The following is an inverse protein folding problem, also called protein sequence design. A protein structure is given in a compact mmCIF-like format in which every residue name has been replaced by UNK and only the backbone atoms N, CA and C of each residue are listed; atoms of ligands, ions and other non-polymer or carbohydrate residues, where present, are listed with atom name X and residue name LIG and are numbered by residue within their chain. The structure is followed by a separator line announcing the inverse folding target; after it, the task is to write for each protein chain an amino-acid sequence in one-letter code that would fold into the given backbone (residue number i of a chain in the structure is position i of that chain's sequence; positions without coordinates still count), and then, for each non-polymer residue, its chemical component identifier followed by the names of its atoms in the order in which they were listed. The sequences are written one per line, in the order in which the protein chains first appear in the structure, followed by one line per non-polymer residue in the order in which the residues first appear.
data_IF_252360326624
#
_entry.id   IF_252360326624
#
_cell.length_a   1.000
_cell.length_b   1.000
_cell.length_c   1.000
_cell.angle_alpha   90.00
_cell.angle_beta   90.00
_cell.angle_gamma   90.00
#
_symmetry.space_group_name_H-M   'P 1'
#
loop_
_entity.id
_entity.type
_entity.pdbx_description
1 polymer ?
#
# COMPACT_ATOMS: atom_id res chain seq x y z
N UNK A 1 9.36 1.91 60.64
CA UNK A 1 9.86 1.32 59.25
C UNK A 1 9.14 0.86 58.08
N UNK A 2 8.95 1.04 56.65
CA UNK A 2 8.37 0.66 55.43
C UNK A 2 8.75 -0.35 55.17
N UNK A 3 7.71 -1.23 55.09
CA UNK A 3 7.82 -2.40 53.66
C UNK A 3 6.92 -2.53 53.21
N UNK A 4 6.30 -1.34 51.82
CA UNK A 4 5.40 -1.70 50.82
C UNK A 4 5.56 -2.86 50.07
N UNK A 5 4.61 -4.07 50.04
CA UNK A 5 4.55 -4.91 49.02
C UNK A 5 3.66 -4.67 48.10
N UNK A 6 3.96 -4.19 47.01
CA UNK A 6 3.03 -4.05 45.73
C UNK A 6 2.86 -5.86 45.39
N UNK A 7 1.83 -5.87 44.83
CA UNK A 7 0.99 -7.07 44.31
C UNK A 7 1.79 -6.71 42.48
N UNK A 8 2.32 -7.73 42.22
CA UNK A 8 2.20 -7.49 40.49
C UNK A 8 0.82 -8.45 39.71
N UNK A 9 0.20 -7.36 39.26
CA UNK A 9 -0.92 -8.11 38.44
C UNK A 9 -0.10 -8.47 37.45
N UNK A 10 -0.28 -9.51 37.51
CA UNK A 10 -0.02 -10.46 36.07
C UNK A 10 -0.88 -10.27 35.27
N UNK A 11 -0.92 -9.50 34.14
CA UNK A 11 -1.66 -9.42 32.85
C UNK A 11 -1.54 -10.70 32.17
N UNK A 12 -2.42 -11.76 32.42
CA UNK A 12 -2.31 -12.95 31.74
C UNK A 12 -3.14 -12.48 30.65
N UNK A 13 -2.29 -12.40 29.61
CA UNK A 13 -2.63 -12.61 28.03
C UNK A 13 -3.16 -13.67 27.50
N UNK A 14 -4.37 -14.29 27.98
CA UNK A 14 -4.77 -14.77 27.36
C UNK A 14 -5.23 -14.98 26.23
N UNK A 15 -4.42 -15.65 25.49
CA UNK A 15 -4.96 -15.62 23.46
C UNK A 15 -6.01 -16.57 23.47
N UNK A 16 -6.94 -16.04 23.81
CA UNK A 16 -8.40 -16.86 23.43
C UNK A 16 -8.96 -16.72 21.85
N UNK A 17 -10.03 -17.57 21.33
CA UNK A 17 -10.00 -17.22 20.35
C UNK A 17 -10.92 -15.91 19.70
N UNK A 18 -9.88 -15.35 18.36
CA UNK A 18 -10.62 -13.70 18.75
C UNK A 18 -12.08 -13.42 18.32
N UNK A 19 -12.82 -13.62 18.98
CA UNK A 19 -14.06 -12.96 19.35
C UNK A 19 -14.04 -11.58 18.67
N UNK A 20 -15.17 -11.30 17.72
CA UNK A 20 -14.74 -9.45 17.36
C UNK A 20 -14.79 -8.53 18.79
N UNK A 21 -14.50 -6.84 17.92
CA UNK A 21 -14.70 -6.43 18.80
C UNK A 21 -15.55 -5.93 20.44
N UNK A 22 -15.01 -5.43 21.24
CA UNK A 22 -15.32 -5.75 22.42
C UNK A 22 -16.40 -3.99 22.09
N UNK A 23 -18.06 -4.37 22.75
CA UNK A 23 -18.68 -3.50 22.60
C UNK A 23 -19.41 -3.04 23.62
N UNK A 24 -19.93 -2.13 23.93
CA UNK A 24 -19.97 -1.29 25.41
C UNK A 24 -21.45 -0.45 24.97
N UNK A 25 -21.86 -0.72 26.56
CA UNK A 25 -23.57 -0.27 26.25
C UNK A 25 -23.81 1.59 26.88
N UNK A 26 -24.49 1.93 26.63
CA UNK A 26 -24.32 3.23 27.91
C UNK A 26 -24.50 3.35 29.29
N UNK A 27 -24.48 1.80 30.19
CA UNK A 27 -24.11 1.97 31.07
C UNK A 27 -22.59 1.39 31.52
N UNK A 28 -21.75 1.46 30.78
CA UNK A 28 -20.22 0.98 30.68
C UNK A 28 -20.33 -0.34 30.89
N UNK A 29 -21.32 -1.34 30.40
CA UNK A 29 -21.09 -2.64 30.86
C UNK A 29 -20.43 -3.27 29.33
N UNK A 30 -19.46 -3.97 28.95
CA UNK A 30 -18.76 -4.76 27.87
C UNK A 30 -19.70 -5.92 27.44
N UNK A 31 -18.81 -6.45 26.28
CA UNK A 31 -19.31 -7.63 25.67
C UNK A 31 -18.55 -8.10 24.37
N UNK A 32 -17.61 -8.51 24.33
CA UNK A 32 -17.31 -9.10 23.49
C UNK A 32 -17.66 -9.80 21.96
N UNK A 33 -17.79 -9.58 20.75
CA UNK A 33 -19.13 -10.38 19.97
C UNK A 33 -18.50 -9.31 18.82
N UNK A 34 -18.45 -10.44 17.60
CA UNK A 34 -19.29 -10.36 15.95
C UNK A 34 -20.15 -9.24 15.94
N UNK A 35 -19.92 -8.39 14.94
CA UNK A 35 -21.05 -7.46 14.69
C UNK A 35 -21.67 -8.71 13.18
N UNK A 36 -22.82 -8.91 13.37
CA UNK A 36 -23.55 -10.05 12.27
C UNK A 36 -24.37 -9.21 11.25
N UNK A 37 -25.19 -7.96 11.74
CA UNK A 37 -26.16 -6.86 10.91
C UNK A 37 -26.23 -6.01 11.90
N UNK A 38 -26.84 -4.83 11.07
CA UNK A 38 -27.99 -3.59 11.82
C UNK A 38 -29.56 -4.23 10.75
N UNK A 39 -30.63 -3.96 11.69
CA UNK A 39 -31.62 -4.10 11.07
C UNK A 39 -32.54 -2.44 11.85
N UNK A 40 -33.13 -2.20 11.32
CA UNK A 40 -33.58 -0.53 11.65
C UNK A 40 -32.40 -0.23 12.94
N UNK A 41 -32.88 0.19 13.86
CA UNK A 41 -32.82 0.60 15.02
C UNK A 41 -31.36 -0.34 16.12
N UNK A 42 -31.76 -1.39 15.58
CA UNK A 42 -30.59 -2.76 16.43
C UNK A 42 -29.82 -3.35 15.76
N UNK A 43 -28.72 -3.21 16.57
CA UNK A 43 -27.63 -4.01 15.89
C UNK A 43 -27.38 -5.96 16.94
N UNK A 44 -27.60 -6.33 16.01
CA UNK A 44 -27.36 -7.91 16.01
C UNK A 44 -25.76 -8.31 16.69
N UNK A 45 -25.40 -8.53 17.91
CA UNK A 45 -24.27 -8.99 17.52
C UNK A 45 -23.94 -10.53 18.25
N UNK A 46 -22.81 -11.44 17.82
CA UNK A 46 -22.86 -12.49 18.76
C UNK A 46 -21.54 -13.16 19.30
N UNK A 47 -21.88 -12.85 20.27
CA UNK A 47 -20.82 -13.41 21.68
C UNK A 47 -20.75 -15.06 21.21
N UNK A 48 -19.65 -15.18 22.12
CA UNK A 48 -18.95 -16.81 22.25
C UNK A 48 -19.82 -18.11 22.12
N UNK A 49 -20.95 -17.75 22.66
CA UNK A 49 -22.40 -18.82 22.74
C UNK A 49 -22.51 -18.69 21.30
N UNK A 50 -22.41 -18.02 20.39
CA UNK A 50 -22.61 -18.12 19.04
C UNK A 50 -23.85 -17.81 18.59
N UNK A 51 -24.80 -17.26 20.24
CA UNK A 51 -26.68 -16.86 20.25
C UNK A 51 -26.38 -15.01 19.11
N UNK A 52 -27.50 -14.53 18.90
CA UNK A 52 -27.38 -13.45 18.43
C UNK A 52 -28.49 -12.58 19.85
N UNK A 53 -27.39 -11.40 19.95
CA UNK A 53 -27.72 -10.40 21.42
C UNK A 53 -28.24 -9.14 20.56
N UNK A 54 -29.57 -9.21 20.40
CA UNK A 54 -29.90 -7.14 19.82
C UNK A 54 -29.41 -6.30 20.60
N UNK A 55 -28.80 -4.99 20.52
CA UNK A 55 -28.41 -4.16 21.23
C UNK A 55 -28.71 -3.03 20.10
N UNK A 56 -29.94 -2.15 21.05
CA UNK A 56 -30.77 -0.88 20.54
C UNK A 56 -29.17 0.44 20.41
N UNK A 57 -29.33 0.39 18.80
CA UNK A 57 -28.24 1.41 18.63
C UNK A 57 -27.89 2.82 19.77
N UNK A 58 -28.76 3.55 20.31
CA UNK A 58 -29.22 4.32 20.86
C UNK A 58 -28.79 3.77 22.71
N UNK A 59 -28.93 2.23 23.05
CA UNK A 59 -27.85 1.88 24.44
C UNK A 59 -26.45 1.84 24.08
N UNK A 60 -25.63 1.77 22.94
CA UNK A 60 -23.81 1.58 22.66
C UNK A 60 -24.15 2.76 23.35
N UNK A 61 -22.51 2.88 23.41
CA UNK A 61 -21.56 3.84 23.94
C UNK A 61 -21.21 4.74 22.36
N UNK A 62 -20.95 5.92 22.62
CA UNK A 62 -21.04 6.67 21.74
C UNK A 62 -20.03 6.10 20.81
N UNK A 63 -18.44 5.84 21.13
CA UNK A 63 -17.54 5.38 20.35
C UNK A 63 -18.67 3.93 19.68
N UNK A 64 -19.04 3.08 20.03
CA UNK A 64 -20.23 1.80 18.85
C UNK A 64 -20.93 2.54 18.08
N UNK A 65 -21.72 3.60 18.49
CA UNK A 65 -22.56 4.57 17.77
C UNK A 65 -21.97 4.90 16.99
N UNK A 66 -21.04 5.46 16.72
CA UNK A 66 -19.93 5.94 15.55
C UNK A 66 -19.34 5.28 14.56
N UNK A 67 -18.69 3.50 14.98
CA UNK A 67 -18.65 2.54 14.55
C UNK A 67 -19.73 1.94 13.48
N UNK A 68 -21.20 2.16 14.41
CA UNK A 68 -21.79 1.77 13.78
C UNK A 68 -22.66 2.76 12.03
N UNK A 69 -22.02 3.71 12.73
CA UNK A 69 -22.60 4.90 11.77
C UNK A 69 -21.62 4.63 10.15
N UNK A 70 -20.52 4.26 10.91
CA UNK A 70 -19.12 4.26 9.81
C UNK A 70 -19.78 2.88 9.12
N UNK A 71 -20.23 1.90 9.40
CA UNK A 71 -20.75 0.20 8.91
C UNK A 71 -21.97 1.00 7.87
N UNK A 72 -22.95 2.19 8.45
CA UNK A 72 -23.76 2.61 7.21
C UNK A 72 -23.23 3.69 6.24
N UNK A 73 -22.41 3.88 6.38
CA UNK A 73 -21.93 4.62 5.02
C UNK A 73 -21.09 3.84 3.94
N UNK A 74 -20.23 2.94 4.78
CA UNK A 74 -19.76 1.74 4.13
C UNK A 74 -20.39 0.78 3.16
N UNK A 75 -21.66 0.37 3.84
CA UNK A 75 -22.34 -0.62 3.49
C UNK A 75 -23.78 0.09 2.61
N UNK A 76 -23.28 1.68 2.81
CA UNK A 76 -24.63 2.15 1.88
C UNK A 76 -24.60 2.11 0.20
N UNK A 77 -25.55 2.72 -0.65
CA UNK A 77 -25.64 2.64 -2.01
C UNK A 77 -24.96 3.76 -2.26
N UNK A 78 -23.73 3.27 -2.88
CA UNK A 78 -23.01 4.21 -3.86
C UNK A 78 -22.54 4.03 -5.24
N UNK A 79 -22.13 4.86 -6.07
CA UNK A 79 -21.66 4.60 -7.65
C UNK A 79 -20.43 3.86 -7.83
N UNK A 80 -20.18 2.99 -8.73
CA UNK A 80 -19.15 1.94 -9.03
C UNK A 80 -18.75 1.95 -10.28
N UNK A 81 -17.06 2.21 -10.77
CA UNK A 81 -17.12 1.84 -11.97
C UNK A 81 -17.29 0.53 -12.82
N UNK A 82 -17.64 0.76 -13.64
CA UNK A 82 -18.54 -0.25 -14.76
C UNK A 82 -17.10 -0.31 -16.10
N UNK A 83 -16.55 0.86 -16.16
CA UNK A 83 -15.57 1.17 -17.33
C UNK A 83 -16.83 1.53 -18.65
N UNK A 84 -18.01 1.63 -18.48
CA UNK A 84 -19.74 2.06 -18.87
C UNK A 84 -20.03 3.29 -18.12
N UNK A 85 -21.26 2.83 -18.21
CA UNK A 85 -22.19 3.60 -16.99
C UNK A 85 -21.86 3.14 -16.07
N UNK A 86 -21.76 4.02 -15.06
CA UNK A 86 -21.60 3.59 -13.19
C UNK A 86 -22.89 3.02 -12.85
N UNK A 87 -22.42 1.65 -12.08
CA UNK A 87 -24.39 1.12 -11.75
C UNK A 87 -23.65 1.80 -10.20
N UNK A 88 -25.05 1.70 -9.53
CA UNK A 88 -25.76 2.39 -8.35
C UNK A 88 -26.07 1.22 -7.14
N UNK A 89 -25.21 1.17 -6.29
CA UNK A 89 -25.71 -0.07 -5.49
C UNK A 89 -24.60 -0.35 -4.05
N UNK A 90 -24.72 -1.63 -3.22
CA UNK A 90 -24.29 -1.93 -2.09
C UNK A 90 -23.49 -2.83 -2.38
N UNK A 91 -22.26 -2.95 -1.79
CA UNK A 91 -21.34 -4.01 -1.76
C UNK A 91 -22.01 -4.89 -0.98
N UNK A 92 -21.97 -6.15 -2.04
CA UNK A 92 -22.08 -6.89 -1.06
C UNK A 92 -21.18 -8.21 -0.28
N UNK A 93 -20.38 -8.32 -1.22
CA UNK A 93 -18.84 -9.12 -1.08
C UNK A 93 -17.87 -9.44 -2.81
N UNK A 94 -16.77 -9.68 -2.16
CA UNK A 94 -15.99 -10.21 -3.38
C UNK A 94 -16.26 -11.50 -3.92
N UNK A 95 -16.28 -11.61 -5.21
CA UNK A 95 -15.95 -12.70 -6.21
C UNK A 95 -14.68 -12.72 -6.80
N UNK A 96 -14.97 -14.49 -7.61
CA UNK A 96 -13.40 -14.81 -8.04
C UNK A 96 -13.14 -13.77 -8.95
N UNK A 97 -14.04 -13.06 -10.02
CA UNK A 97 -13.89 -12.71 -11.28
C UNK A 97 -13.98 -11.33 -10.61
N UNK A 98 -14.72 -10.34 -9.60
CA UNK A 98 -14.85 -8.99 -9.57
C UNK A 98 -15.76 -8.98 -7.80
N UNK A 99 -16.65 -7.86 -7.85
CA UNK A 99 -16.90 -7.50 -6.50
C UNK A 99 -18.60 -7.33 -6.92
N UNK A 100 -19.44 -8.28 -6.21
CA UNK A 100 -20.60 -8.01 -6.45
C UNK A 100 -21.46 -6.91 -5.79
N UNK A 101 -21.92 -6.21 -6.89
CA UNK A 101 -22.70 -4.90 -5.57
C UNK A 101 -24.39 -4.89 -6.08
N UNK A 102 -25.20 -5.29 -5.53
CA UNK A 102 -26.59 -5.01 -5.40
C UNK A 102 -27.58 -3.83 -5.34
N UNK A 103 -28.08 -3.47 -6.38
CA UNK A 103 -28.96 -2.58 -6.30
C UNK A 103 -30.19 -2.73 -6.20
N UNK A 104 -31.31 -1.75 -6.90
CA UNK A 104 -32.74 -2.04 -7.71
C UNK A 104 -33.21 -3.60 -8.04
N UNK A 105 -32.40 -3.90 -9.09
CA UNK A 105 -32.84 -5.26 -9.45
C UNK A 105 -31.60 -6.52 -8.70
N UNK A 106 -31.16 -7.62 -9.73
CA UNK A 106 -30.15 -8.47 -9.55
C UNK A 106 -28.96 -8.05 -9.15
N UNK A 107 -27.75 -8.73 -8.82
CA UNK A 107 -26.53 -8.12 -8.07
C UNK A 107 -25.89 -8.41 -9.34
N UNK A 108 -24.87 -6.97 -9.70
CA UNK A 108 -24.23 -6.91 -10.50
C UNK A 108 -22.46 -7.29 -10.43
N UNK A 109 -22.03 -7.65 -10.94
CA UNK A 109 -20.13 -8.35 -10.75
C UNK A 109 -20.42 -7.44 -11.64
N UNK A 110 -19.02 -6.45 -10.66
CA UNK A 110 -18.44 -5.26 -11.21
C UNK A 110 -16.63 -5.56 -11.53
N UNK A 111 -16.38 -6.20 -12.87
CA UNK A 111 -14.82 -7.03 -12.79
C UNK A 111 -13.87 -6.36 -11.97
N UNK A 112 -13.06 -6.98 -11.75
CA UNK A 112 -11.70 -6.16 -11.37
C UNK A 112 -11.10 -5.28 -12.28
N UNK A 113 -10.94 -5.52 -13.15
CA UNK A 113 -10.53 -5.18 -14.43
C UNK A 113 -11.09 -3.40 -14.69
N UNK A 114 -11.84 -3.22 -14.08
CA UNK A 114 -13.12 -1.84 -14.16
C UNK A 114 -13.65 -1.33 -13.34
N UNK A 115 -13.21 -1.71 -11.64
CA UNK A 115 -12.84 -0.86 -10.65
C UNK A 115 -12.06 0.10 -10.69
N UNK A 116 -12.40 1.17 -10.36
CA UNK A 116 -11.81 2.17 -10.14
C UNK A 116 -10.60 2.66 -8.99
N UNK A 117 -9.85 3.16 -8.58
CA UNK A 117 -8.94 2.92 -7.36
C UNK A 117 -9.91 3.38 -6.25
N UNK A 118 -10.97 4.63 -6.23
CA UNK A 118 -11.60 4.63 -5.16
C UNK A 118 -12.70 3.03 -4.68
N UNK A 119 -13.14 2.55 -5.95
CA UNK A 119 -14.09 1.08 -5.49
C UNK A 119 -13.09 0.48 -4.94
N UNK A 120 -11.44 -0.08 -5.39
CA UNK A 120 -10.48 -0.79 -4.28
C UNK A 120 -10.96 -0.43 -2.83
N UNK A 121 -10.22 0.87 -2.67
CA UNK A 121 -10.13 1.30 -1.50
C UNK A 121 -11.23 1.26 -0.44
N UNK A 122 -12.66 0.99 -1.44
CA UNK A 122 -13.40 1.10 -0.35
C UNK A 122 -14.28 -0.26 0.15
N UNK A 123 -13.71 -1.42 -0.97
CA UNK A 123 -13.53 -2.52 -0.49
C UNK A 123 -12.80 -2.62 0.52
N UNK A 124 -11.00 -2.73 1.10
CA UNK A 124 -10.97 -2.78 1.54
C UNK A 124 -10.95 -1.69 2.84
N UNK A 125 -11.60 -0.77 2.98
CA UNK A 125 -12.48 -0.08 3.89
C UNK A 125 -13.34 -0.84 4.96
N UNK A 126 -14.27 -1.33 3.88
CA UNK A 126 -15.19 -2.41 4.32
C UNK A 126 -14.78 -3.42 5.08
N UNK A 127 -14.00 -4.04 4.62
CA UNK A 127 -13.09 -5.30 5.14
C UNK A 127 -12.35 -5.02 7.09
N UNK A 128 -11.56 -3.93 6.66
CA UNK A 128 -10.74 -3.63 7.75
C UNK A 128 -12.34 -3.05 8.74
N UNK A 129 -12.70 -2.09 8.60
CA UNK A 129 -13.70 -1.80 9.23
C UNK A 129 -14.68 -2.76 10.35
N UNK A 130 -15.08 -4.04 9.51
CA UNK A 130 -15.52 -5.07 10.18
C UNK A 130 -14.31 -5.89 10.42
N UNK A 131 -13.21 -5.66 10.86
CA UNK A 131 -12.24 -6.87 11.31
C UNK A 131 -12.03 -8.28 10.82
N UNK A 132 -12.54 -8.06 9.59
CA UNK A 132 -12.27 -8.88 8.53
C UNK A 132 -10.92 -9.18 8.03
N UNK A 133 -10.74 -10.34 7.72
CA UNK A 133 -9.51 -10.67 6.53
C UNK A 133 -9.96 -9.99 5.07
N UNK A 134 -9.61 -9.32 3.96
CA UNK A 134 -9.79 -9.47 2.95
C UNK A 134 -9.83 -10.79 2.16
N UNK A 135 -10.68 -11.87 1.15
CA UNK A 135 -10.53 -12.63 0.32
C UNK A 135 -9.23 -12.68 -0.18
N UNK A 136 -8.89 -13.79 -0.70
CA UNK A 136 -7.69 -14.62 -1.04
C UNK A 136 -8.09 -14.30 -2.65
N UNK A 137 -6.05 -13.78 -3.09
CA UNK A 137 -6.37 -13.46 -4.48
C UNK A 137 -6.54 -11.46 -5.02
N UNK A 138 -7.43 -10.87 -3.56
CA UNK A 138 -7.81 -10.00 -3.74
C UNK A 138 -7.00 -8.47 -3.79
N UNK A 139 -5.55 -8.59 -2.60
CA UNK A 139 -4.81 -7.94 -2.96
C UNK A 139 -3.61 -8.20 -3.89
N UNK A 140 -4.06 -9.50 -4.95
CA UNK A 140 -3.24 -9.82 -6.17
C UNK A 140 -3.63 -9.49 -7.14
N UNK A 141 -4.99 -9.24 -7.20
CA UNK A 141 -6.19 -8.89 -8.37
C UNK A 141 -5.83 -7.01 -8.05
N UNK A 142 -5.46 -6.20 -7.03
CA UNK A 142 -5.35 -5.37 -6.75
C UNK A 142 -3.96 -4.74 -7.74
N UNK A 143 -3.37 -5.07 -7.23
CA UNK A 143 -1.79 -5.21 -7.75
C UNK A 143 -1.56 -5.67 -9.50
N UNK A 144 -2.17 -6.14 -9.74
CA UNK A 144 -2.52 -6.81 -11.31
C UNK A 144 -2.97 -5.04 -11.95
N UNK A 145 -4.06 -5.15 -11.93
CA UNK A 145 -4.72 -3.44 -11.97
C UNK A 145 -3.84 -2.90 -11.97
N UNK A 146 -3.47 -2.18 -11.02
CA UNK A 146 -2.48 -1.04 -10.78
C UNK A 146 -1.80 -1.05 -11.95
N UNK A 147 -1.13 -2.44 -12.21
CA UNK A 147 0.14 -2.95 -12.85
C UNK A 147 -0.49 -2.70 -14.29
N UNK A 148 -1.99 -3.00 -14.40
CA UNK A 148 -2.14 -2.39 -16.05
C UNK A 148 -2.57 -1.40 -16.36
N UNK A 149 -2.85 -0.19 -15.69
CA UNK A 149 -2.76 1.45 -15.22
C UNK A 149 -1.64 1.83 -16.12
N UNK A 150 -1.51 3.26 -16.96
CA UNK A 150 -0.17 3.33 -17.16
C UNK A 150 0.59 4.03 -15.63
N UNK A 151 1.57 4.38 -15.40
CA UNK A 151 1.83 5.00 -14.40
C UNK A 151 1.52 6.69 -13.98
N UNK A 152 1.50 7.26 -13.16
CA UNK A 152 0.84 8.21 -12.94
C UNK A 152 1.43 9.59 -13.63
N UNK A 153 2.74 9.53 -13.71
CA UNK A 153 4.05 10.28 -14.62
C UNK A 153 4.33 9.95 -15.50
N UNK A 154 3.72 8.62 -15.99
CA UNK A 154 4.57 7.93 -17.04
C UNK A 154 5.23 9.32 -18.21
N UNK A 155 5.73 9.13 -18.82
CA UNK A 155 6.50 10.14 -19.78
C UNK A 155 6.12 9.97 -20.98
N UNK A 156 4.91 10.84 -21.85
CA UNK A 156 4.25 10.42 -23.61
C UNK A 156 5.96 10.74 -24.28
N UNK A 157 5.96 10.04 -25.44
CA UNK A 157 7.03 10.44 -26.42
C UNK A 157 6.78 9.84 -27.89
N UNK A 158 7.28 10.61 -28.75
CA UNK A 158 7.38 9.81 -29.88
C UNK A 158 8.32 8.32 -30.02
N UNK A 159 8.26 7.39 -30.13
CA UNK A 159 9.44 6.21 -30.03
C UNK A 159 9.30 5.64 -31.59
N UNK A 160 10.62 5.32 -31.69
CA UNK A 160 11.01 4.93 -32.87
C UNK A 160 11.47 3.94 -33.23
N UNK A 161 11.01 2.81 -34.14
CA UNK A 161 11.38 1.56 -34.37
C UNK A 161 12.61 1.12 -34.90
N UNK A 162 13.20 -0.37 -35.04
CA UNK A 162 14.60 -0.04 -35.82
C UNK A 162 14.73 0.09 -37.29
N UNK A 163 13.33 0.27 -37.77
CA UNK A 163 13.13 0.19 -39.54
C UNK A 163 12.18 1.92 -39.51
N UNK A 164 12.16 2.78 -38.54
CA UNK A 164 12.14 3.89 -38.40
C UNK A 164 10.77 4.44 -38.42
N UNK A 165 10.01 3.44 -37.87
CA UNK A 165 8.39 3.63 -38.15
C UNK A 165 8.14 4.74 -36.65
N UNK A 166 7.29 5.28 -36.25
CA UNK A 166 7.03 6.32 -35.09
C UNK A 166 5.44 5.73 -34.71
N UNK A 167 5.59 5.80 -33.32
CA UNK A 167 4.28 5.57 -32.50
C UNK A 167 4.49 6.58 -31.43
N UNK A 168 3.14 7.19 -30.85
CA UNK A 168 3.16 7.84 -29.51
C UNK A 168 2.87 6.93 -28.60
N UNK A 169 3.67 6.98 -27.24
CA UNK A 169 2.77 5.82 -26.14
C UNK A 169 4.03 6.57 -24.92
N UNK A 170 3.12 6.31 -24.06
CA UNK A 170 3.76 6.74 -22.50
C UNK A 170 4.58 5.35 -22.28
N UNK A 171 5.72 6.04 -21.52
CA UNK A 171 6.97 5.42 -20.95
C UNK A 171 6.05 4.74 -19.53
N UNK A 172 6.19 2.99 -19.13
CA UNK A 172 5.65 3.01 -17.79
C UNK A 172 7.08 1.87 -17.60
N UNK A 173 8.30 1.77 -17.43
CA UNK A 173 9.33 0.99 -16.85
C UNK A 173 9.39 -0.03 -18.58
N UNK A 174 10.68 -0.80 -17.71
CA UNK A 174 11.11 -2.04 -18.06
C UNK A 174 11.05 -3.46 -17.75
N UNK A 175 10.88 -4.35 -18.36
CA UNK A 175 10.84 -5.82 -17.58
C UNK A 175 11.69 -6.80 -18.87
N UNK A 176 12.90 -6.96 -18.12
CA UNK A 176 14.30 -7.98 -19.19
C UNK A 176 14.65 -7.18 -19.62
N UNK A 177 14.16 -7.80 -21.16
CA UNK A 177 14.47 -7.14 -22.61
C UNK A 177 13.21 -5.91 -23.40
N UNK A 178 12.19 -6.17 -22.62
CA UNK A 178 11.13 -5.14 -23.11
C UNK A 178 11.02 -4.07 -22.18
N UNK A 179 10.46 -2.83 -23.55
CA UNK A 179 10.00 -1.40 -22.50
C UNK A 179 8.43 -1.77 -22.28
N UNK A 180 7.87 -1.09 -21.32
CA UNK A 180 6.38 -1.40 -21.00
C UNK A 180 5.86 -0.09 -21.57
N UNK A 181 5.22 -0.05 -22.47
CA UNK A 181 4.44 1.19 -23.55
C UNK A 181 3.48 0.88 -23.56
N UNK A 182 2.52 2.25 -23.13
CA UNK A 182 1.01 2.00 -23.35
C UNK A 182 0.60 3.01 -24.36
N UNK A 183 -0.22 2.48 -25.01
CA UNK A 183 -0.63 2.82 -26.69
C UNK A 183 -2.03 3.12 -26.33
N UNK A 184 -2.38 4.17 -26.82
CA UNK A 184 -3.84 4.41 -26.19
C UNK A 184 -4.48 3.22 -25.28
N UNK A 185 -3.82 3.83 -24.40
CA UNK A 185 -4.37 3.01 -22.37
C UNK A 185 -4.04 1.40 -23.05
N UNK A 186 -3.76 0.79 -23.68
CA UNK A 186 -3.37 -0.13 -23.38
C UNK A 186 -1.84 -0.73 -23.47
N UNK A 187 -1.71 -1.62 -22.36
CA UNK A 187 -0.01 -1.84 -22.29
C UNK A 187 0.72 -2.96 -23.16
N UNK A 188 1.96 -2.50 -23.91
CA UNK A 188 2.48 -3.74 -24.62
C UNK A 188 3.88 -3.81 -24.20
N UNK A 189 4.31 -5.09 -24.81
CA UNK A 189 5.72 -5.65 -23.91
C UNK A 189 6.78 -5.32 -25.16
N UNK A 190 7.26 -3.84 -25.57
CA UNK A 190 8.18 -4.05 -26.91
C UNK A 190 9.12 -3.76 -27.02
N UNK A 191 10.22 -5.60 -27.22
CA UNK A 191 10.90 -6.07 -27.59
C UNK A 191 12.21 -4.38 -27.76
N UNK A 192 13.30 -4.49 -26.56
CA UNK A 192 14.42 -3.20 -26.32
C UNK A 192 14.71 -3.08 -27.73
N UNK A 193 15.13 -4.77 -28.84
CA UNK A 193 16.05 -5.09 -29.70
C UNK A 193 15.11 -4.39 -30.97
N UNK A 194 13.69 -4.02 -30.74
CA UNK A 194 13.10 -4.15 -32.07
C UNK A 194 12.70 -2.36 -31.82
N UNK A 195 13.83 -1.77 -30.84
CA UNK A 195 13.68 -0.33 -30.89
C UNK A 195 14.49 0.80 -31.42
N UNK A 196 14.80 1.88 -31.66
CA UNK A 196 15.69 2.78 -31.86
C UNK A 196 16.93 2.80 -31.19
N UNK A 197 18.15 3.19 -31.52
CA UNK A 197 19.15 3.01 -31.00
C UNK A 197 19.09 3.86 -29.85
N UNK A 198 18.09 5.29 -30.01
CA UNK A 198 18.42 6.62 -29.58
C UNK A 198 17.19 6.24 -27.97
N UNK A 199 16.11 5.24 -28.40
CA UNK A 199 15.07 5.37 -27.93
C UNK A 199 15.52 4.08 -26.69
N UNK A 200 16.49 3.15 -26.99
CA UNK A 200 17.06 2.02 -26.46
C UNK A 200 17.91 2.96 -25.25
N UNK A 201 18.44 3.68 -25.68
CA UNK A 201 20.00 4.51 -24.71
C UNK A 201 18.76 5.33 -23.85
N UNK A 202 17.63 5.92 -24.09
CA UNK A 202 16.62 6.52 -23.44
C UNK A 202 15.84 5.72 -22.18
N UNK A 203 15.73 4.24 -22.34
CA UNK A 203 14.99 3.46 -21.89
C UNK A 203 16.15 3.15 -20.76
N UNK A 204 17.23 3.14 -21.12
CA UNK A 204 18.26 2.42 -20.44
C UNK A 204 18.78 3.72 -19.16
N UNK A 205 18.58 5.07 -19.55
CA UNK A 205 18.77 5.87 -19.22
C UNK A 205 17.71 6.17 -17.70
N UNK A 206 16.24 5.93 -18.18
CA UNK A 206 15.27 5.67 -16.94
C UNK A 206 15.33 4.77 -15.82
N UNK A 207 15.89 3.57 -16.49
CA UNK A 207 15.85 2.24 -15.43
C UNK A 207 17.03 2.78 -14.52
N UNK A 208 18.18 3.57 -14.92
CA UNK A 208 18.56 4.21 -14.21
C UNK A 208 18.34 5.16 -13.53
N UNK A 209 17.92 6.14 -13.99
CA UNK A 209 17.47 7.21 -12.65
C UNK A 209 15.95 6.23 -11.71
N UNK A 210 15.52 5.30 -12.11
CA UNK A 210 14.37 4.96 -11.35
C UNK A 210 15.48 4.05 -10.14
N UNK A 211 16.09 3.35 -10.49
CA UNK A 211 17.41 2.48 -9.63
C UNK A 211 18.14 3.53 -8.71
N UNK A 212 18.64 4.65 -9.15
CA UNK A 212 19.20 5.73 -8.22
C UNK A 212 18.37 6.65 -7.64
N UNK A 213 16.92 6.49 -7.76
CA UNK A 213 15.83 7.05 -6.63
C UNK A 213 15.66 6.05 -5.55
N UNK A 214 15.39 4.44 -5.88
CA UNK A 214 15.00 3.71 -5.08
C UNK A 214 15.93 3.31 -4.05
N UNK A 215 17.21 3.24 -4.60
CA UNK A 215 18.39 3.37 -3.44
C UNK A 215 19.15 4.36 -2.65
N UNK A 216 18.09 5.89 -3.27
CA UNK A 216 18.48 6.93 -2.41
C UNK A 216 16.50 6.86 -1.31
N UNK A 217 15.42 6.34 -1.76
CA UNK A 217 14.43 6.33 -0.58
C UNK A 217 14.86 4.72 0.37
N UNK A 218 15.81 3.81 -0.23
CA UNK A 218 16.22 2.70 0.17
C UNK A 218 16.76 2.49 1.84
N UNK A 219 16.60 3.51 3.02
CA UNK A 219 16.46 3.25 3.98
C UNK A 219 15.61 2.59 5.05
N UNK A 220 14.29 2.27 4.32
CA UNK A 220 13.12 1.61 5.03
C UNK A 220 12.69 0.47 4.05
N UNK A 221 12.84 0.10 3.32
CA UNK A 221 12.22 -1.28 3.06
C UNK A 221 13.12 -2.92 2.62
N UNK A 222 14.43 -2.50 3.07
CA UNK A 222 15.09 -3.91 2.53
C UNK A 222 15.27 -4.69 3.96
N UNK A 223 14.71 -5.60 4.06
CA UNK A 223 14.95 -6.87 4.62
C UNK A 223 16.44 -6.72 5.33
N UNK A 224 16.41 -7.51 6.35
CA UNK A 224 17.32 -8.35 7.41
C UNK A 224 17.69 -9.32 7.40
N UNK A 225 18.60 -9.17 5.84
CA UNK A 225 19.92 -10.35 6.01
C UNK A 225 20.69 -10.91 7.33
N UNK A 226 20.29 -11.44 8.02
CA UNK A 226 21.18 -11.70 9.52
C UNK A 226 22.32 -12.75 8.79
N UNK A 227 23.48 -12.09 8.25
CA UNK A 227 24.72 -12.14 8.11
C UNK A 227 25.82 -12.64 9.24
N UNK A 228 25.65 -13.52 10.46
CA UNK A 228 26.45 -14.31 10.93
C UNK A 228 27.30 -14.56 10.41
N UNK A 229 28.62 -13.52 10.48
CA UNK A 229 30.08 -13.63 10.25
C UNK A 229 31.16 -13.40 11.91
N UNK A 230 30.61 -14.63 12.55
CA UNK A 230 31.56 -14.33 13.81
C UNK A 230 32.63 -15.68 13.72
N UNK A 231 33.87 -14.46 13.51
CA UNK A 231 34.91 -15.58 13.89
C UNK A 231 36.24 -14.91 13.59
N UNK A 232 37.12 -13.93 14.41
CA UNK A 232 38.51 -13.70 14.82
C UNK A 232 39.18 -14.46 15.23
N UNK A 233 39.80 -14.82 14.38
CA UNK A 233 41.65 -15.33 15.29
C UNK A 233 42.61 -14.19 14.88
N UNK A 234 43.69 -14.37 15.85
CA UNK A 234 44.61 -13.24 16.01
C UNK A 234 46.14 -13.69 15.66
N UNK A 235 46.54 -12.90 15.95
CA UNK A 235 48.28 -12.94 15.01
C UNK A 235 48.87 -12.99 13.96
N UNK A 236 49.90 -12.10 13.45
CA UNK A 236 50.77 -11.72 13.75
C UNK A 236 51.55 -10.94 12.72
N UNK A 237 52.75 -10.38 13.18
CA UNK A 237 54.09 -9.43 13.26
C UNK A 237 54.57 -8.97 12.00
N UNK A 238 54.57 -7.46 12.21
CA UNK A 238 55.56 -6.93 11.93
C UNK A 238 56.12 -6.54 10.02
N UNK A 239 56.66 -5.06 9.59
CA UNK A 239 57.38 -4.95 8.56
C UNK A 239 57.05 -3.72 8.16
N UNK A 240 58.19 -2.61 8.53
CA UNK A 240 57.76 -1.15 8.71
C UNK A 240 59.35 -0.50 8.13
N UNK A 241 59.76 0.41 7.33
CA UNK A 241 59.69 0.98 6.42
C UNK A 241 61.15 0.73 5.46
N UNK A 242 61.67 1.35 5.00
CA UNK A 242 61.71 3.01 4.32
C UNK A 242 61.75 3.00 2.93
N UNK A 243 61.85 4.64 2.27
CA UNK A 243 61.62 4.93 1.02
C UNK A 243 61.31 5.97 0.96
N UNK A 244 61.89 7.35 1.38
CA UNK A 244 61.59 8.68 1.01
C UNK A 244 61.27 9.44 -0.65
N UNK A 245 60.40 10.30 -1.06
CA UNK A 245 60.64 11.25 -1.43
C UNK A 245 59.77 12.70 -1.26
N UNK A 246 60.30 13.75 -1.20
CA UNK A 246 59.75 15.11 -1.29
C UNK A 246 58.33 15.65 -2.30
N UNK A 247 57.76 16.63 -2.37
CA UNK A 247 56.73 17.18 -2.92
C UNK A 247 56.21 18.30 -2.73
N UNK A 248 56.93 18.82 -2.12
CA UNK A 248 56.25 20.42 -1.82
C UNK A 248 55.63 21.47 -2.93
N UNK A 249 54.44 21.75 -2.82
CA UNK A 249 53.94 23.11 -3.64
C UNK A 249 52.84 23.27 -2.32
N UNK A 250 52.81 25.09 -2.36
CA UNK A 250 51.72 25.81 -1.28
C UNK A 250 51.21 26.59 -2.57
N UNK A 251 49.68 27.02 -1.95
CA UNK A 251 48.90 27.45 -2.76
C UNK A 251 47.93 28.13 -2.22
N UNK A 252 47.41 28.04 -1.17
CA UNK A 252 46.30 29.35 -0.22
C UNK A 252 46.65 30.38 -0.61
N UNK A 253 45.52 31.70 -0.43
CA UNK A 253 44.67 31.77 0.29
C UNK A 253 43.28 32.83 -1.04
N UNK A 254 41.73 32.56 -1.10
CA UNK A 254 41.29 33.61 -1.22
C UNK A 254 39.75 33.72 -0.64
N UNK A 255 39.65 34.49 0.53
CA UNK A 255 38.54 35.28 0.37
C UNK A 255 38.22 36.11 -0.18
N UNK A 256 36.49 36.40 0.08
CA UNK A 256 35.14 36.09 1.03
C UNK A 256 34.41 37.15 0.41
N UNK A 257 33.23 37.17 1.25
CA UNK A 257 32.38 38.20 2.08
C UNK A 257 31.09 37.81 1.85
N UNK A 258 30.17 38.25 2.73
CA UNK A 258 28.82 38.03 3.35
C UNK A 258 28.19 39.49 2.64
N UNK A 259 27.01 39.00 2.11
CA UNK A 259 25.89 40.41 1.60
C UNK A 259 24.89 40.12 1.30
N UNK A 260 23.67 40.91 2.39
CA UNK A 260 22.51 40.35 2.98
C UNK A 260 21.21 41.41 2.09
N UNK A 261 20.57 41.32 1.63
CA UNK A 261 19.18 41.87 0.97
C UNK A 261 18.72 42.95 2.02
N UNK A 262 18.19 44.02 1.58
CA UNK A 262 16.83 44.05 1.42
C UNK A 262 16.08 44.44 0.21
N UNK A 263 14.93 43.78 -0.16
CA UNK A 263 13.45 44.65 0.70
C UNK A 263 13.16 45.75 0.09
N UNK A 264 12.82 46.26 -0.90
CA UNK A 264 11.50 46.72 -1.43
C UNK A 264 11.02 46.85 -2.63
#
# INVERSE_FOLDING_TARGET
MKLTRLLPLALLVAGGPAFGRTWTNDEGQTLEADFVRLRGPTVYLRGEDKKLVPAPLNRLSEADQQWVERYKELSGPREWATGGEPVRGRFELVREDGVSVSGAGDPVVVPFAKLSPADWQHVEAYHTHLERDLPDGFAAKRREAKAAEPPENAPEREWTDARGRKITALYGGAKGKAALLWIQGKRYEYPLAKLSPDDRRWVAQQCLQQLMADLRGGVSAATSIGTTVAARPPGLEAGVPPGESEGEFRGEPGGGEYGAAPIE
#
